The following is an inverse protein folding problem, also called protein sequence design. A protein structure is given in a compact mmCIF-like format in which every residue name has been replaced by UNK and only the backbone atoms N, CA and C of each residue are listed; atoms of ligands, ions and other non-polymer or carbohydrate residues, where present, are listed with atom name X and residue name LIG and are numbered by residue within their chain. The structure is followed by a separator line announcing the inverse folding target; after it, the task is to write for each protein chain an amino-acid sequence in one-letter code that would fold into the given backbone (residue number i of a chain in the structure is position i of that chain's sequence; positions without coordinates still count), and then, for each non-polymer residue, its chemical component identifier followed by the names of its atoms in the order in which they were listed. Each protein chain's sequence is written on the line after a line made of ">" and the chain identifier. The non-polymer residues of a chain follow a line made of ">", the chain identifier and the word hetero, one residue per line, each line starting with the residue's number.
data_IF_252573619366
#
_entry.id   IF_252573619366
#
_cell.length_a   1.000
_cell.length_b   1.000
_cell.length_c   1.000
_cell.angle_alpha   90.00
_cell.angle_beta   90.00
_cell.angle_gamma   90.00
#
_symmetry.space_group_name_H-M   'P 1'
#
loop_
_entity.id
_entity.type
_entity.pdbx_description
1 polymer ?
#
# COMPACT_ATOMS: atom_id res chain seq x y z
N UNK A 1 24.13 66.61 39.01
CA UNK A 1 22.55 66.12 39.16
C UNK A 1 22.03 66.38 38.00
N UNK A 2 21.77 64.87 37.46
CA UNK A 2 21.01 65.08 36.03
C UNK A 2 20.48 63.24 36.31
N UNK A 3 19.32 62.79 36.52
CA UNK A 3 19.04 61.48 36.61
C UNK A 3 18.48 61.08 35.31
N UNK A 4 19.25 60.44 34.32
CA UNK A 4 18.23 59.73 33.02
C UNK A 4 17.81 58.25 33.38
N UNK A 5 16.52 58.33 33.56
CA UNK A 5 15.72 57.32 33.58
C UNK A 5 15.54 56.72 32.19
N UNK A 6 16.84 55.59 32.31
CA UNK A 6 16.01 54.63 31.60
C UNK A 6 15.33 53.38 31.10
N UNK A 7 13.61 54.15 30.27
CA UNK A 7 12.90 52.98 30.43
C UNK A 7 13.12 51.22 29.89
N UNK A 8 12.57 50.64 31.02
CA UNK A 8 12.87 49.11 30.58
C UNK A 8 11.25 48.39 29.87
N UNK A 9 12.37 48.51 28.36
CA UNK A 9 10.79 47.94 27.63
C UNK A 9 10.68 46.54 28.21
N UNK A 10 10.04 46.37 28.60
CA UNK A 10 9.20 44.72 28.97
C UNK A 10 8.78 43.96 27.54
N UNK A 11 9.69 43.00 27.49
CA UNK A 11 9.60 42.22 26.30
C UNK A 11 8.23 41.25 26.53
N UNK A 12 7.13 41.65 26.10
CA UNK A 12 6.44 40.35 26.55
C UNK A 12 6.57 38.71 25.76
N UNK A 13 7.16 38.22 26.49
CA UNK A 13 7.44 36.89 25.55
C UNK A 13 5.83 36.20 25.24
N UNK A 14 5.41 36.51 23.93
CA UNK A 14 4.03 36.04 23.57
C UNK A 14 4.44 34.48 23.24
N UNK A 15 4.42 33.33 23.95
CA UNK A 15 4.01 31.98 24.00
C UNK A 15 3.59 31.53 22.81
N UNK A 16 4.00 31.24 21.66
CA UNK A 16 3.40 30.52 20.46
C UNK A 16 2.91 29.59 20.76
N UNK A 17 1.48 28.83 21.35
CA UNK A 17 0.92 27.60 21.32
C UNK A 17 1.41 27.33 20.21
N UNK A 18 1.81 26.47 19.89
CA UNK A 18 1.99 25.64 18.47
C UNK A 18 0.94 24.77 18.61
N UNK A 19 -0.08 25.32 17.37
CA UNK A 19 -1.31 24.78 17.12
C UNK A 19 -1.48 23.38 16.71
N UNK A 20 -0.57 22.68 16.66
CA UNK A 20 -0.07 21.05 17.08
C UNK A 20 0.09 20.76 18.26
N UNK A 21 -1.30 20.79 18.74
CA UNK A 21 -1.33 20.34 20.16
C UNK A 21 -1.43 18.71 19.66
N UNK A 22 -0.55 17.87 20.21
CA UNK A 22 0.18 16.40 19.70
C UNK A 22 -1.41 16.07 21.08
N UNK A 23 -2.57 15.32 20.22
CA UNK A 23 -3.82 14.66 20.59
C UNK A 23 -2.52 13.63 20.50
N UNK A 24 -1.69 12.79 21.40
CA UNK A 24 -1.37 11.34 21.53
C UNK A 24 -1.97 10.35 21.64
N UNK A 25 -2.82 9.84 20.50
CA UNK A 25 -3.79 8.88 20.46
C UNK A 25 -2.80 7.95 20.66
N UNK A 26 -2.80 6.79 21.47
CA UNK A 26 -2.41 5.89 22.03
C UNK A 26 -1.14 5.60 20.84
N UNK A 27 -0.24 5.36 21.03
CA UNK A 27 1.15 4.90 20.32
C UNK A 27 0.44 3.49 19.55
N UNK A 28 -0.57 3.70 18.02
CA UNK A 28 -0.64 2.66 17.30
C UNK A 28 0.65 1.85 17.04
N UNK A 29 0.39 1.04 18.10
CA UNK A 29 1.47 -0.30 17.68
C UNK A 29 2.21 -0.29 16.76
N UNK A 30 3.31 0.19 16.52
CA UNK A 30 4.11 0.07 15.22
C UNK A 30 4.12 -1.43 14.67
N UNK A 31 3.26 -1.45 13.51
CA UNK A 31 3.16 -2.78 12.95
C UNK A 31 4.04 -3.19 11.93
N UNK A 32 4.91 -4.71 12.37
CA UNK A 32 5.42 -4.85 11.90
C UNK A 32 5.67 -5.21 10.42
N UNK A 33 6.58 -4.95 9.50
CA UNK A 33 6.83 -5.03 7.90
C UNK A 33 5.62 -6.29 7.44
N UNK A 34 5.46 -5.72 6.64
CA UNK A 34 4.11 -6.64 5.26
C UNK A 34 4.92 -8.25 5.28
N UNK A 35 6.03 -7.97 4.83
CA UNK A 35 6.74 -9.22 4.66
C UNK A 35 6.89 -10.41 6.04
N UNK A 36 7.28 -9.94 7.02
CA UNK A 36 6.93 -10.38 8.31
C UNK A 36 5.49 -11.09 9.00
N UNK A 37 4.35 -10.04 8.45
CA UNK A 37 3.38 -10.21 8.77
C UNK A 37 2.68 -11.47 8.03
N UNK A 38 3.06 -11.44 6.93
CA UNK A 38 2.62 -12.69 5.98
C UNK A 38 3.63 -13.32 5.29
N UNK A 39 4.72 -13.79 6.29
CA UNK A 39 5.49 -14.38 5.96
C UNK A 39 5.18 -16.03 5.82
N UNK A 40 4.33 -16.36 6.53
CA UNK A 40 3.62 -17.47 6.21
C UNK A 40 1.79 -17.33 6.23
N UNK A 41 1.01 -18.47 6.33
CA UNK A 41 -0.59 -18.36 6.43
C UNK A 41 -0.37 -18.59 7.54
N UNK A 42 0.12 -18.23 8.59
CA UNK A 42 -0.11 -18.94 9.92
C UNK A 42 -1.08 -17.36 10.49
N UNK A 43 -0.84 -16.70 9.99
CA UNK A 43 -1.46 -15.08 10.58
C UNK A 43 -3.22 -14.94 11.07
N UNK A 44 -3.89 -14.38 11.84
CA UNK A 44 -5.41 -14.13 11.13
C UNK A 44 -5.58 -12.77 10.42
N UNK A 45 -4.10 -11.39 9.90
CA UNK A 45 -4.75 -10.79 9.32
C UNK A 45 -4.90 -10.93 7.91
N UNK A 46 -6.07 -10.37 7.29
CA UNK A 46 -7.04 -10.35 6.28
C UNK A 46 -6.40 -9.16 5.56
N UNK A 47 -6.29 -9.68 4.41
CA UNK A 47 -5.59 -8.41 3.44
C UNK A 47 -6.15 -7.09 3.07
N UNK A 48 -6.38 -6.59 3.21
CA UNK A 48 -7.23 -5.23 2.37
C UNK A 48 -6.74 -5.00 1.14
N UNK A 49 -7.89 -4.87 -0.02
CA UNK A 49 -7.53 -4.56 -1.24
C UNK A 49 -6.84 -3.17 -1.97
N UNK A 50 -6.95 -2.41 -1.09
CA UNK A 50 -6.76 -0.69 -1.40
C UNK A 50 -5.30 -0.80 -0.66
N UNK A 51 -5.05 -1.52 0.66
CA UNK A 51 -3.77 -0.98 1.47
C UNK A 51 -2.48 -2.19 1.21
N UNK A 52 -2.81 -2.90 0.32
CA UNK A 52 -1.75 -4.54 0.60
C UNK A 52 -2.07 -4.92 -0.99
N UNK A 53 -3.22 -5.06 -1.32
CA UNK A 53 -3.43 -6.07 -2.79
C UNK A 53 -2.73 -4.72 -3.87
N UNK A 54 -3.96 -4.10 -4.16
CA UNK A 54 -3.34 -2.85 -5.31
C UNK A 54 -1.91 -2.55 -5.27
N UNK A 55 -1.54 -2.20 -4.36
CA UNK A 55 0.21 -1.68 -4.29
C UNK A 55 1.13 -2.43 -4.81
N UNK A 56 0.62 -4.06 -3.94
CA UNK A 56 1.37 -5.04 -4.36
C UNK A 56 1.41 -5.28 -5.90
N UNK A 57 0.36 -4.94 -6.58
CA UNK A 57 0.84 -4.99 -8.29
C UNK A 57 1.57 -3.93 -8.73
N UNK A 58 1.74 -2.80 -8.01
CA UNK A 58 3.02 -2.05 -8.40
C UNK A 58 3.90 -2.30 -8.21
N UNK A 59 4.29 -2.59 -7.04
CA UNK A 59 5.52 -3.51 -6.60
C UNK A 59 6.54 -4.27 -7.60
N UNK A 60 5.26 -5.62 -8.25
CA UNK A 60 5.87 -6.68 -8.48
C UNK A 60 5.39 -6.10 -10.21
N UNK A 61 5.35 -4.90 -10.95
CA UNK A 61 5.54 -4.20 -12.15
C UNK A 61 4.43 -4.76 -12.40
N UNK A 62 3.01 -5.67 -12.16
CA UNK A 62 2.18 -6.14 -12.97
C UNK A 62 0.92 -5.02 -13.64
N UNK A 63 0.99 -3.94 -12.94
CA UNK A 63 -0.03 -3.07 -13.42
C UNK A 63 0.90 -1.72 -13.95
N UNK A 64 2.03 -1.84 -14.47
CA UNK A 64 3.05 -0.83 -15.15
C UNK A 64 2.82 -0.95 -16.38
N UNK A 65 3.35 0.48 -16.92
CA UNK A 65 3.14 0.69 -18.91
C UNK A 65 3.60 -0.04 -19.59
N UNK A 66 4.51 -1.13 -19.25
CA UNK A 66 4.93 -2.37 -20.13
C UNK A 66 4.17 -3.66 -20.11
N UNK A 67 3.38 -3.61 -19.22
CA UNK A 67 2.59 -4.99 -19.24
C UNK A 67 0.98 -4.20 -18.76
N UNK A 68 -0.10 -4.94 -17.95
CA UNK A 68 -0.95 -4.93 -17.68
C UNK A 68 -1.54 -3.44 -17.73
N UNK A 69 -0.53 -2.38 -16.50
CA UNK A 69 -0.96 -1.11 -16.92
C UNK A 69 -0.79 -0.48 -18.06
N UNK A 70 -0.80 -1.05 -19.01
CA UNK A 70 -0.52 -0.19 -20.50
C UNK A 70 -1.86 0.12 -21.20
N UNK A 71 -2.35 0.98 -21.44
CA UNK A 71 -3.92 0.96 -22.19
C UNK A 71 -4.21 0.23 -23.11
N UNK A 72 -3.95 -0.85 -23.44
CA UNK A 72 -3.92 -1.90 -24.56
C UNK A 72 -3.80 -3.25 -23.46
N UNK A 73 -2.92 -3.32 -21.75
CA UNK A 73 -3.34 -4.47 -20.95
C UNK A 73 -2.11 -5.56 -21.83
N UNK A 74 -2.18 -6.82 -21.45
CA UNK A 74 -1.83 -7.92 -21.68
C UNK A 74 -2.44 -8.94 -21.97
N UNK A 75 -3.01 -9.82 -22.85
CA UNK A 75 -3.58 -11.53 -22.86
C UNK A 75 -5.30 -10.66 -22.32
N UNK A 76 -5.48 -10.03 -23.09
CA UNK A 76 -7.06 -9.36 -22.73
C UNK A 76 -7.10 -9.44 -21.17
N UNK A 77 -6.17 -8.91 -20.59
CA UNK A 77 -5.93 -8.31 -19.17
C UNK A 77 -5.20 -7.11 -18.77
N UNK A 78 -6.26 -6.08 -18.49
CA UNK A 78 -6.07 -4.44 -18.33
C UNK A 78 -6.24 -4.30 -16.64
N UNK A 79 -5.22 -3.71 -15.99
CA UNK A 79 -5.29 -3.01 -14.50
C UNK A 79 -5.22 -1.20 -15.13
N UNK A 80 -5.99 -1.25 -13.98
CA UNK A 80 -5.19 0.85 -14.12
C UNK A 80 -3.56 0.84 -13.86
N UNK A 81 -3.28 2.21 -14.69
CA UNK A 81 -2.11 2.46 -14.68
C UNK A 81 -1.77 2.88 -13.15
N UNK A 82 -0.84 2.31 -12.27
CA UNK A 82 -0.45 2.04 -10.98
C UNK A 82 -1.17 2.16 -10.04
N UNK A 83 -2.24 1.73 -10.20
CA UNK A 83 -3.70 1.27 -9.10
C UNK A 83 -4.47 2.33 -9.37
N UNK A 84 -4.65 3.16 -9.56
CA UNK A 84 -5.39 4.59 -9.60
C UNK A 84 -7.10 4.49 -9.63
N UNK A 85 -7.03 3.14 -9.93
CA UNK A 85 -8.83 3.15 -9.92
C UNK A 85 -9.12 1.45 -9.24
N UNK A 86 -9.47 1.59 -8.37
CA UNK A 86 -9.54 0.47 -7.37
C UNK A 86 -10.92 -0.53 -8.06
N UNK A 87 -11.70 0.24 -8.19
CA UNK A 87 -12.92 -0.50 -8.48
C UNK A 87 -12.97 -1.34 -10.03
N UNK A 88 -12.51 -0.19 -11.15
CA UNK A 88 -11.79 -1.17 -12.55
C UNK A 88 -11.07 -2.23 -12.37
N UNK A 89 -9.93 -2.00 -10.97
CA UNK A 89 -9.02 -2.95 -11.45
C UNK A 89 -9.47 -4.36 -10.54
N UNK A 90 -10.71 -3.97 -9.87
CA UNK A 90 -11.52 -5.26 -9.33
C UNK A 90 -12.55 -6.17 -10.01
N UNK A 91 -12.96 -5.25 -10.98
CA UNK A 91 -13.74 -5.67 -12.10
C UNK A 91 -12.80 -6.39 -13.32
N UNK A 92 -11.79 -5.51 -13.56
CA UNK A 92 -10.86 -6.67 -14.52
C UNK A 92 -10.62 -7.90 -14.21
N UNK A 93 -10.22 -7.98 -12.79
CA UNK A 93 -9.81 -9.11 -11.96
C UNK A 93 -11.33 -10.46 -12.22
N UNK A 94 -12.54 -9.80 -11.61
CA UNK A 94 -13.46 -10.80 -11.26
C UNK A 94 -14.45 -10.48 -13.30
N UNK A 95 -13.97 -10.02 -13.96
CA UNK A 95 -14.37 -10.21 -15.46
C UNK A 95 -15.40 -11.74 -16.41
N UNK A 96 -16.13 -11.46 -16.73
CA UNK A 96 -16.64 -12.93 -16.88
C UNK A 96 -16.67 -13.86 -17.82
N UNK A 97 -15.97 -13.34 -18.67
CA UNK A 97 -15.13 -13.64 -19.85
C UNK A 97 -13.77 -14.12 -19.90
N UNK A 98 -13.06 -13.45 -19.09
CA UNK A 98 -11.56 -13.93 -18.93
C UNK A 98 -11.14 -13.71 -17.35
N UNK A 99 -11.96 -14.30 -16.31
CA UNK A 99 -11.59 -14.30 -14.87
C UNK A 99 -10.02 -14.32 -14.75
N UNK A 100 -9.45 -13.28 -13.54
CA UNK A 100 -8.61 -14.10 -12.83
C UNK A 100 -8.31 -14.22 -11.89
N UNK A 101 -9.36 -14.26 -11.12
CA UNK A 101 -9.67 -15.10 -9.77
C UNK A 101 -10.94 -15.78 -9.50
N UNK A 102 -10.24 -16.83 -9.35
CA UNK A 102 -11.38 -18.40 -8.98
C UNK A 102 -11.57 -18.30 -7.49
N UNK A 103 -12.81 -18.03 -6.99
CA UNK A 103 -13.31 -17.87 -5.83
C UNK A 103 -13.78 -18.99 -5.21
N UNK A 104 -14.01 -20.11 -6.14
CA UNK A 104 -13.88 -21.31 -5.77
C UNK A 104 -12.71 -22.05 -5.37
N UNK A 105 -11.83 -22.01 -6.10
CA UNK A 105 -10.42 -22.50 -5.95
C UNK A 105 -9.24 -21.11 -6.11
N UNK A 106 -9.34 -20.31 -4.88
CA UNK A 106 -7.87 -19.37 -4.93
C UNK A 106 -7.01 -19.21 -5.12
N UNK A 107 -6.35 -21.01 -5.38
CA UNK A 107 -4.91 -21.03 -4.94
C UNK A 107 -4.68 -20.95 -6.59
N UNK A 108 -5.97 -21.50 -7.64
CA UNK A 108 -5.85 -21.78 -8.86
C UNK A 108 -6.45 -20.57 -9.97
N UNK A 109 -6.27 -19.56 -9.22
CA UNK A 109 -6.60 -18.11 -9.63
C UNK A 109 -5.38 -17.48 -10.74
N UNK A 110 -5.64 -17.69 -12.04
CA UNK A 110 -4.87 -16.92 -12.53
C UNK A 110 -4.10 -15.59 -12.04
N UNK A 111 -4.37 -14.87 -11.46
CA UNK A 111 -3.87 -14.02 -10.89
C UNK A 111 -2.32 -14.54 -9.64
N UNK A 112 -2.54 -15.76 -9.42
CA UNK A 112 -1.62 -16.27 -8.40
C UNK A 112 -1.15 -17.02 -9.17
N UNK A 113 -1.25 -17.76 -9.72
CA UNK A 113 -0.19 -19.33 -10.83
C UNK A 113 0.31 -18.34 -12.18
N UNK A 114 -0.13 -17.15 -12.72
CA UNK A 114 0.85 -16.76 -13.59
C UNK A 114 2.13 -15.72 -13.01
N UNK A 115 1.83 -14.98 -12.37
CA UNK A 115 3.12 -14.18 -12.01
C UNK A 115 3.88 -14.76 -10.62
N UNK A 116 3.83 -16.29 -10.73
CA UNK A 116 4.28 -17.48 -9.95
C UNK A 116 5.00 -18.42 -10.92
N UNK A 117 5.01 -18.28 -12.04
CA UNK A 117 5.09 -18.99 -13.07
C UNK A 117 4.60 -20.44 -13.21
N UNK A 118 4.06 -21.12 -12.58
CA UNK A 118 3.55 -22.27 -12.07
C UNK A 118 2.36 -22.63 -13.49
N UNK A 119 2.12 -21.47 -14.24
CA UNK A 119 1.24 -21.74 -15.69
C UNK A 119 2.33 -20.28 -16.67
N UNK A 120 2.02 -20.78 -17.88
CA UNK A 120 3.16 -19.50 -18.71
C UNK A 120 2.51 -18.47 -18.51
N UNK A 121 3.43 -17.89 -18.19
CA UNK A 121 3.48 -16.14 -17.99
C UNK A 121 4.68 -15.17 -19.01
N UNK A 122 4.33 -14.94 -19.96
CA UNK A 122 5.10 -14.28 -21.04
C UNK A 122 5.57 -13.09 -19.90
N UNK A 123 5.09 -12.71 -19.01
CA UNK A 123 5.83 -11.56 -18.09
C UNK A 123 7.15 -11.91 -17.22
N UNK A 124 7.21 -13.71 -17.30
CA UNK A 124 8.37 -14.32 -16.06
C UNK A 124 7.64 -14.19 -14.39
N UNK A 125 8.16 -14.64 -14.04
CA UNK A 125 7.86 -15.19 -12.43
C UNK A 125 8.01 -13.93 -11.66
N UNK A 126 7.37 -13.19 -11.32
CA UNK A 126 7.14 -12.11 -10.19
C UNK A 126 7.42 -12.38 -8.97
N UNK A 127 6.73 -13.46 -8.12
CA UNK A 127 7.10 -14.28 -7.06
C UNK A 127 7.57 -15.57 -7.02
N UNK A 128 8.05 -16.30 -5.86
CA UNK A 128 7.73 -17.77 -5.71
C UNK A 128 6.63 -18.23 -4.86
N UNK A 129 6.26 -18.91 -5.22
CA UNK A 129 5.06 -19.65 -3.97
C UNK A 129 5.60 -19.96 -2.56
N UNK A 130 4.79 -19.52 -1.87
CA UNK A 130 4.97 -19.21 -0.27
C UNK A 130 5.74 -17.85 -0.01
N UNK A 131 5.89 -17.28 -0.66
CA UNK A 131 6.55 -15.87 -0.39
C UNK A 131 5.48 -14.84 0.20
N UNK A 132 6.20 -13.86 0.70
CA UNK A 132 5.02 -13.25 1.54
C UNK A 132 3.98 -12.31 0.33
N UNK A 133 4.82 -12.03 -1.03
CA UNK A 133 3.62 -11.22 -1.73
C UNK A 133 2.83 -12.21 -2.33
N UNK A 134 3.03 -13.84 -2.41
CA UNK A 134 2.32 -14.88 -2.76
C UNK A 134 1.17 -14.83 -1.59
N UNK A 135 1.84 -15.00 -0.44
CA UNK A 135 0.78 -14.85 0.64
C UNK A 135 -0.38 -13.86 0.73
N UNK A 136 0.21 -12.66 0.23
CA UNK A 136 -0.61 -11.50 0.78
C UNK A 136 -2.11 -11.86 -0.49
N UNK A 137 -1.59 -12.09 -1.82
CA UNK A 137 -2.96 -12.35 -2.75
C UNK A 137 -3.79 -13.95 -2.60
N UNK A 138 -2.63 -14.98 -2.13
CA UNK A 138 -3.65 -15.69 -1.40
C UNK A 138 -5.09 -15.69 -1.14
N UNK A 139 -4.26 -15.22 0.03
CA UNK A 139 -4.82 -14.83 1.71
C UNK A 139 -6.42 -14.18 1.68
N UNK A 140 -5.70 -12.87 0.06
CA UNK A 140 -7.20 -12.03 -0.04
C UNK A 140 -7.59 -12.59 -0.44
N UNK A 141 -7.78 -13.78 -1.62
CA UNK A 141 -8.51 -14.70 -2.32
C UNK A 141 -9.15 -15.57 -1.68
N UNK A 142 -8.46 -16.52 -0.47
CA UNK A 142 -9.17 -17.00 0.39
C UNK A 142 -10.04 -16.35 1.08
N UNK A 143 -9.99 -14.98 1.47
CA UNK A 143 -11.45 -14.47 2.21
C UNK A 143 -12.02 -13.74 1.50
N UNK A 144 -12.25 -14.13 -0.05
CA UNK A 144 -13.34 -14.26 -0.84
C UNK A 144 -13.32 -12.83 -1.91
N UNK A 145 -11.84 -12.31 -1.66
CA UNK A 145 -11.21 -11.16 -3.01
C UNK A 145 -12.33 -10.02 -2.76
N UNK A 146 -12.34 -9.45 -1.70
CA UNK A 146 -13.22 -8.40 -1.40
C UNK A 146 -12.76 -7.41 -1.23
N UNK A 147 -13.66 -6.27 -2.01
CA UNK A 147 -13.29 -4.75 -2.15
C UNK A 147 -14.67 -4.00 -1.78
N UNK A 148 -14.62 -2.85 -1.21
CA UNK A 148 -15.55 -2.02 -0.56
C UNK A 148 -15.65 -0.46 -1.42
N UNK A 149 -15.87 -0.74 -2.19
CA UNK A 149 -15.66 0.59 -3.03
C UNK A 149 -16.50 2.09 -2.29
N UNK A 150 -17.70 1.60 -1.48
CA UNK A 150 -18.33 2.78 -0.79
C UNK A 150 -17.36 2.88 0.54
N UNK A 151 -16.32 2.31 0.83
CA UNK A 151 -15.42 2.47 2.03
C UNK A 151 -13.61 2.80 1.69
N UNK A 152 -13.81 3.01 0.56
CA UNK A 152 -12.14 3.70 0.18
C UNK A 152 -11.66 4.33 1.09
N UNK A 153 -10.59 4.52 1.60
CA UNK A 153 -9.91 5.07 3.27
C UNK A 153 -9.26 6.17 2.38
N UNK A 154 -9.24 7.22 2.80
CA UNK A 154 -8.20 8.52 2.68
C UNK A 154 -7.60 8.54 3.68
N UNK A 155 -6.15 8.78 3.23
CA UNK A 155 -5.15 9.52 3.66
C UNK A 155 -5.61 10.80 4.28
N UNK A 156 -5.77 10.72 5.94
CA UNK A 156 -6.05 11.76 6.58
C UNK A 156 -5.01 12.16 6.87
N UNK A 157 -3.86 11.37 7.44
CA UNK A 157 -2.56 12.23 8.24
C UNK A 157 -1.19 11.25 7.58
N UNK A 158 0.17 11.44 7.16
CA UNK A 158 0.96 10.49 7.04
C UNK A 158 2.04 11.16 8.40
N UNK A 159 2.84 10.46 9.23
CA UNK A 159 3.97 10.89 10.23
C UNK A 159 4.70 9.87 9.84
N UNK A 160 6.31 10.65 9.53
CA UNK A 160 7.67 10.29 9.66
C UNK A 160 8.19 10.20 11.13
N UNK A 161 8.78 9.20 11.26
CA UNK A 161 9.72 9.32 12.23
C UNK A 161 11.04 8.43 11.91
N UNK A 162 12.23 8.88 12.41
CA UNK A 162 12.80 10.37 12.43
C UNK A 162 11.79 11.25 10.98
N UNK A 163 11.85 12.67 11.65
CA UNK A 163 11.14 13.52 10.25
C UNK A 163 12.32 13.90 9.39
N UNK A 164 13.73 13.08 9.86
CA UNK A 164 14.61 13.77 8.82
C UNK A 164 15.47 12.60 8.66
N UNK A 165 16.02 12.04 7.52
CA UNK A 165 17.23 10.73 7.47
C UNK A 165 18.82 11.85 7.25
N UNK A 166 19.35 11.85 7.85
CA UNK A 166 20.55 13.06 7.02
C UNK A 166 21.54 11.64 6.62
N UNK A 167 22.01 11.49 5.53
CA UNK A 167 22.82 10.70 4.94
C UNK A 167 24.73 11.13 4.96
N UNK A 168 25.68 11.33 5.50
CA UNK A 168 26.64 12.02 6.07
C UNK A 168 27.97 11.45 5.00
N UNK A 169 27.78 10.33 4.27
CA UNK A 169 28.65 9.78 3.45
C UNK A 169 28.72 10.38 2.04
N UNK A 170 29.85 10.48 0.80
CA UNK A 170 29.89 10.92 -0.36
C UNK A 170 29.70 9.39 -0.65
N UNK A 171 28.83 8.96 -1.30
CA UNK A 171 28.88 7.47 -2.20
C UNK A 171 29.80 7.85 -3.74
#
# INVERSE_FOLDING_TARGET
>A
MRICLFAIVAVTLAAFASPFARTSRAADEILPPIDQRFADLNGEETPDFQRHVSPLFGRLGCNGRSCHGSFQGRGGFRLSLFGYDFQADLDALNDKESPRIDKENPVESLMLVKPADADLHEGGERFKTGSWQYNVFRRWLEAGAKFDSAQVKKLERLEVQPAELLFSDKG
#
